data_IF_368556359859
#
_entry.id   IF_368556359859
#
_cell.length_a   1.000
_cell.length_b   1.000
_cell.length_c   1.000
_cell.angle_alpha   90.00
_cell.angle_beta   90.00
_cell.angle_gamma   90.00
#
_symmetry.space_group_name_H-M   'P 1'
#
loop_
_entity.id
_entity.type
_entity.pdbx_description
1 polymer ?
#
# COMPACT_ATOMS: atom_id res chain seq x y z
N UNK A 1 -4.82 -19.18 24.82
CA UNK A 1 -4.86 -19.97 23.31
C UNK A 1 -5.52 -20.23 22.21
N UNK A 2 -7.42 -20.46 22.45
CA UNK A 2 -8.54 -20.43 21.50
C UNK A 2 -8.54 -18.82 20.97
N UNK A 3 -8.72 -18.17 22.03
CA UNK A 3 -9.27 -16.75 21.77
C UNK A 3 -7.93 -15.98 20.99
N UNK A 4 -6.43 -16.33 21.68
CA UNK A 4 -6.04 -15.68 20.86
C UNK A 4 -5.39 -15.83 19.77
N UNK A 5 -5.91 -17.22 19.17
CA UNK A 5 -5.83 -17.71 17.75
C UNK A 5 -7.35 -16.69 16.48
N UNK A 6 -8.44 -16.70 17.51
CA UNK A 6 -8.97 -15.88 16.94
C UNK A 6 -8.81 -14.37 16.78
N UNK A 7 -8.02 -13.76 17.54
CA UNK A 7 -7.67 -12.74 17.84
C UNK A 7 -6.85 -12.53 16.69
N UNK A 8 -6.09 -13.35 16.20
CA UNK A 8 -4.56 -13.61 15.33
C UNK A 8 -4.95 -13.27 14.51
N UNK A 9 -6.09 -14.58 13.71
CA UNK A 9 -6.84 -14.52 12.47
C UNK A 9 -8.00 -13.56 11.88
N UNK A 10 -8.06 -12.90 12.94
CA UNK A 10 -9.17 -11.55 12.90
C UNK A 10 -7.98 -10.06 12.35
N UNK A 11 -6.80 -10.35 13.27
CA UNK A 11 -5.74 -8.96 13.01
C UNK A 11 -5.12 -9.18 11.47
N UNK A 12 -4.89 -10.48 11.23
CA UNK A 12 -4.39 -10.97 9.87
C UNK A 12 -5.32 -10.83 8.97
N UNK A 13 -6.39 -11.04 8.73
CA UNK A 13 -7.19 -10.50 7.77
C UNK A 13 -7.92 -9.28 7.72
N UNK A 14 -7.68 -8.16 8.63
CA UNK A 14 -8.12 -7.13 8.45
C UNK A 14 -6.98 -6.24 8.05
N UNK A 15 -5.83 -6.88 7.77
CA UNK A 15 -5.34 -6.39 7.12
C UNK A 15 -4.55 -6.20 5.64
N UNK A 16 -5.18 -7.29 5.27
CA UNK A 16 -5.48 -8.23 3.77
C UNK A 16 -6.49 -7.24 3.46
N UNK A 17 -6.05 -6.63 1.85
CA UNK A 17 -6.98 -5.94 1.39
C UNK A 17 -7.50 -6.45 -0.05
N UNK A 18 -6.81 -7.38 -0.81
CA UNK A 18 -6.95 -8.45 -1.49
C UNK A 18 -7.99 -9.17 -1.42
N UNK A 19 -9.29 -9.03 -2.81
CA UNK A 19 -10.16 -9.97 -2.20
C UNK A 19 -10.76 -10.85 -3.77
N UNK A 20 -10.35 -10.43 -4.86
CA UNK A 20 -10.97 -10.02 -6.02
C UNK A 20 -10.69 -10.95 -6.83
N UNK A 21 -9.30 -11.49 -6.57
CA UNK A 21 -8.13 -11.75 -7.42
C UNK A 21 -7.58 -11.38 -9.06
N UNK A 22 -8.62 -10.08 -9.39
CA UNK A 22 -7.70 -9.66 -10.31
C UNK A 22 -7.12 -8.12 -10.55
N UNK A 23 -6.50 -7.97 -9.06
CA UNK A 23 -5.96 -6.63 -9.60
C UNK A 23 -4.30 -6.71 -9.94
N UNK A 24 -3.84 -7.62 -10.24
CA UNK A 24 -2.24 -8.16 -10.52
C UNK A 24 -2.61 -7.27 -12.12
N UNK A 25 -3.59 -8.09 -12.83
CA UNK A 25 -3.93 -7.58 -14.21
C UNK A 25 -3.56 -5.94 -14.39
N UNK A 26 -4.34 -5.31 -13.88
CA UNK A 26 -4.14 -4.20 -14.06
C UNK A 26 -2.70 -3.60 -14.72
N UNK A 27 -1.73 -4.23 -14.38
CA UNK A 27 -0.47 -3.65 -14.59
C UNK A 27 -0.71 -4.18 -16.44
N UNK A 28 -1.33 -5.02 -16.99
CA UNK A 28 -1.46 -4.30 -18.36
C UNK A 28 -2.25 -3.71 -19.14
N UNK A 29 -2.84 -2.85 -17.91
CA UNK A 29 -3.21 -1.61 -18.75
C UNK A 29 -2.16 -0.60 -19.46
N UNK A 30 -1.12 -0.93 -18.23
CA UNK A 30 0.40 0.51 -18.85
C UNK A 30 1.07 -0.39 -19.60
N UNK A 31 1.59 -1.78 -19.42
CA UNK A 31 2.69 -2.41 -20.26
C UNK A 31 2.10 -3.17 -21.32
N UNK A 32 3.48 -3.20 -22.24
CA UNK A 32 3.42 -4.29 -23.14
C UNK A 32 3.83 -5.71 -23.25
N UNK A 33 4.31 -5.86 -21.40
CA UNK A 33 5.22 -6.79 -20.97
C UNK A 33 5.25 -6.74 -19.46
N UNK A 34 5.25 -7.88 -18.74
CA UNK A 34 5.28 -7.71 -17.38
C UNK A 34 5.99 -9.46 -17.00
N UNK A 35 7.18 -8.83 -16.28
CA UNK A 35 8.36 -10.06 -15.97
C UNK A 35 8.04 -10.48 -14.07
N UNK A 36 7.61 -11.53 -13.57
CA UNK A 36 7.64 -12.07 -12.46
C UNK A 36 8.68 -12.55 -11.85
N UNK A 37 9.64 -12.16 -11.07
CA UNK A 37 10.45 -12.52 -10.40
C UNK A 37 10.25 -13.05 -8.65
N UNK A 38 9.62 -14.33 -8.32
CA UNK A 38 9.46 -14.65 -7.08
C UNK A 38 10.50 -15.67 -6.74
N UNK A 39 10.67 -15.92 -5.40
CA UNK A 39 10.82 -17.20 -4.41
C UNK A 39 10.28 -16.91 -3.47
N UNK A 40 9.87 -18.23 -2.80
CA UNK A 40 9.00 -18.60 -1.48
C UNK A 40 10.19 -17.75 -0.13
N UNK A 41 9.64 -18.10 0.52
CA UNK A 41 10.15 -18.20 1.99
C UNK A 41 10.47 -19.66 2.67
N UNK A 42 10.04 -20.59 1.98
CA UNK A 42 9.61 -21.90 2.32
C UNK A 42 11.33 -22.36 2.19
N UNK A 43 12.30 -23.28 2.76
CA UNK A 43 13.20 -24.10 3.38
C UNK A 43 13.40 -24.77 1.59
N UNK A 44 14.75 -24.36 0.72
CA UNK A 44 15.09 -25.34 -0.50
C UNK A 44 14.25 -24.56 -1.93
N UNK A 45 13.34 -23.51 -1.32
CA UNK A 45 12.31 -23.25 -2.56
C UNK A 45 13.82 -22.25 -3.46
N UNK A 46 13.31 -22.61 -4.31
CA UNK A 46 13.66 -22.29 -5.92
C UNK A 46 13.37 -20.80 -6.26
N UNK A 47 13.88 -20.34 -7.15
CA UNK A 47 13.27 -18.35 -7.76
C UNK A 47 13.16 -19.22 -9.26
N UNK A 48 12.09 -18.65 -9.19
CA UNK A 48 11.15 -18.66 -10.64
C UNK A 48 11.05 -17.67 -11.13
N UNK A 49 10.23 -17.08 -12.74
CA UNK A 49 10.16 -15.91 -13.30
C UNK A 49 8.99 -16.23 -14.35
N UNK A 50 7.91 -15.94 -14.25
CA UNK A 50 7.07 -15.64 -14.84
C UNK A 50 7.09 -14.55 -16.08
N UNK A 51 6.74 -14.44 -16.98
CA UNK A 51 6.69 -13.63 -18.25
C UNK A 51 5.02 -13.38 -18.93
N UNK A 52 4.75 -12.69 -19.16
CA UNK A 52 3.72 -12.89 -19.86
C UNK A 52 3.25 -11.27 -20.88
N UNK A 53 2.45 -11.31 -21.88
CA UNK A 53 2.39 -9.98 -22.51
C UNK A 53 1.01 -9.30 -22.55
N UNK A 54 0.38 -10.47 -21.87
CA UNK A 54 -1.14 -10.22 -21.07
C UNK A 54 -2.02 -10.75 -22.67
N UNK A 55 -1.24 -11.42 -23.37
CA UNK A 55 -2.37 -12.04 -24.49
C UNK A 55 -2.79 -13.10 -24.55
N UNK A 56 -3.27 -13.60 -23.10
CA UNK A 56 -4.08 -15.13 -22.80
C UNK A 56 -3.19 -16.21 -22.69
N UNK A 57 -1.69 -16.23 -22.48
CA UNK A 57 -0.71 -17.18 -22.49
C UNK A 57 0.46 -16.34 -21.60
N UNK A 58 1.55 -17.16 -20.86
CA UNK A 58 2.48 -17.07 -19.81
C UNK A 58 3.48 -18.51 -19.73
N UNK A 59 4.59 -17.52 -19.58
CA UNK A 59 5.73 -18.32 -19.39
C UNK A 59 6.11 -18.34 -18.10
N UNK A 60 6.73 -20.06 -17.64
CA UNK A 60 7.61 -19.93 -16.30
C UNK A 60 8.87 -20.76 -16.49
N UNK A 61 9.89 -20.05 -15.97
CA UNK A 61 11.05 -20.57 -15.91
C UNK A 61 11.52 -20.81 -14.33
N UNK A 62 12.65 -21.47 -14.28
CA UNK A 62 13.55 -21.24 -13.04
C UNK A 62 14.41 -20.30 -13.46
N UNK A 63 14.07 -19.56 -12.20
CA UNK A 63 15.59 -18.54 -12.32
C UNK A 63 16.85 -18.45 -11.33
N UNK A 64 17.56 -18.14 -11.12
CA UNK A 64 19.02 -18.05 -10.14
C UNK A 64 18.93 -16.66 -10.20
N UNK A 65 19.42 -16.11 -8.78
CA UNK A 65 19.73 -14.98 -8.09
C UNK A 65 18.49 -14.45 -7.58
N UNK A 66 17.44 -15.03 -7.75
CA UNK A 66 16.17 -14.41 -7.19
C UNK A 66 16.53 -14.40 -5.66
N UNK A 67 15.79 -13.17 -4.91
CA UNK A 67 15.35 -12.53 -3.43
C UNK A 67 14.33 -13.20 -3.36
N UNK A 68 14.09 -13.60 -2.11
CA UNK A 68 12.72 -14.35 -1.26
C UNK A 68 12.08 -12.65 -1.40
N UNK A 69 10.98 -13.04 -1.78
CA UNK A 69 9.85 -12.33 -2.02
C UNK A 69 9.63 -12.65 -3.43
N UNK A 70 8.75 -11.11 -4.05
CA UNK A 70 8.47 -10.43 -5.43
C UNK A 70 8.88 -9.65 -5.86
N UNK A 71 9.61 -9.59 -6.94
CA UNK A 71 9.96 -8.23 -7.64
C UNK A 71 9.36 -8.45 -9.00
N UNK A 72 8.49 -7.43 -9.66
CA UNK A 72 7.73 -6.93 -10.52
C UNK A 72 7.99 -6.15 -11.59
N UNK A 73 8.83 -6.42 -12.91
CA UNK A 73 8.93 -5.72 -13.55
C UNK A 73 8.22 -5.22 -15.08
N UNK A 74 7.68 -3.89 -15.17
CA UNK A 74 6.73 -4.18 -16.38
C UNK A 74 7.07 -3.14 -17.50
N UNK A 75 7.10 -3.33 -18.31
CA UNK A 75 7.69 -3.07 -19.82
C UNK A 75 6.81 -2.27 -20.29
N UNK A 76 6.79 -0.59 -19.94
CA UNK A 76 5.53 0.02 -20.38
C UNK A 76 5.28 0.35 -21.74
N UNK A 77 4.09 0.60 -21.86
CA UNK A 77 3.48 0.71 -23.49
C UNK A 77 4.36 2.43 -23.90
N UNK A 78 4.53 2.71 -25.17
CA UNK A 78 4.24 4.21 -25.43
C UNK A 78 4.14 5.12 -25.04
N UNK A 79 2.47 4.93 -24.75
CA UNK A 79 1.78 6.05 -24.03
C UNK A 79 1.76 6.04 -23.11
N UNK A 80 2.50 5.06 -22.11
CA UNK A 80 2.12 4.88 -20.82
C UNK A 80 3.92 5.05 -19.83
N UNK A 81 4.26 5.43 -21.04
CA UNK A 81 5.95 6.33 -20.55
C UNK A 81 6.02 7.21 -19.34
N UNK A 82 5.12 7.79 -18.39
CA UNK A 82 4.78 8.76 -17.66
C UNK A 82 5.06 8.11 -16.44
N UNK A 83 4.79 6.54 -15.84
CA UNK A 83 5.15 5.82 -15.10
C UNK A 83 6.51 5.55 -14.83
N UNK A 84 7.38 5.94 -15.66
CA UNK A 84 8.88 5.99 -15.50
C UNK A 84 9.41 7.31 -15.03
N UNK A 85 8.68 8.29 -14.91
CA UNK A 85 9.10 9.39 -14.13
C UNK A 85 9.01 9.04 -13.16
N UNK A 86 9.57 9.26 -11.75
CA UNK A 86 9.55 9.56 -10.30
C UNK A 86 8.92 10.32 -9.65
N UNK A 87 8.93 11.70 -10.28
CA UNK A 87 7.50 12.96 -9.61
C UNK A 87 6.28 11.76 -10.05
N UNK A 88 6.13 11.57 -11.14
CA UNK A 88 4.67 10.67 -11.37
C UNK A 88 4.05 9.68 -10.83
N UNK A 89 5.29 8.75 -10.62
CA UNK A 89 5.42 7.79 -9.64
C UNK A 89 5.26 7.53 -7.81
N UNK A 90 5.78 9.07 -7.35
CA UNK A 90 5.64 9.61 -6.17
C UNK A 90 4.18 10.35 -6.00
N UNK A 91 3.73 10.93 -6.61
CA UNK A 91 2.44 11.51 -6.96
C UNK A 91 1.23 10.69 -6.85
N UNK A 92 1.37 8.77 -7.48
CA UNK A 92 0.91 8.16 -7.66
C UNK A 92 0.21 7.33 -6.02
N UNK A 93 1.71 7.08 -5.58
CA UNK A 93 2.15 6.89 -4.54
C UNK A 93 1.68 7.75 -2.95
N UNK A 94 1.78 9.07 -3.36
CA UNK A 94 1.32 9.75 -1.91
C UNK A 94 -0.18 9.80 -1.81
N UNK A 95 -0.79 10.13 -3.53
CA UNK A 95 -2.42 9.53 -3.61
C UNK A 95 -3.06 8.69 -3.31
N UNK A 96 -2.92 7.25 -3.40
CA UNK A 96 -3.17 6.52 -3.35
C UNK A 96 -2.68 5.25 -2.17
N UNK A 97 -1.52 5.29 -1.53
CA UNK A 97 -0.23 4.32 -1.08
C UNK A 97 0.32 5.08 0.32
N UNK A 98 -0.12 5.88 0.16
CA UNK A 98 0.81 6.87 1.61
C UNK A 98 0.64 6.02 2.99
N UNK A 99 -0.40 5.61 3.33
CA UNK A 99 -1.16 5.11 4.49
C UNK A 99 -0.28 3.64 4.87
N UNK A 100 0.10 2.99 3.72
CA UNK A 100 -0.01 1.64 3.83
C UNK A 100 1.20 1.35 5.01
N UNK A 101 1.16 0.14 5.81
CA UNK A 101 1.73 -0.19 7.14
C UNK A 101 3.22 -0.46 6.84
N UNK A 102 3.43 -0.65 5.60
CA UNK A 102 5.15 -1.27 5.47
C UNK A 102 5.78 0.23 4.48
N UNK A 103 7.33 0.20 5.10
CA UNK A 103 8.36 1.42 4.16
C UNK A 103 8.23 1.29 2.57
N UNK A 104 7.87 1.95 2.02
CA UNK A 104 7.78 2.01 0.53
C UNK A 104 8.92 3.22 0.18
N UNK A 105 9.80 2.80 -0.66
CA UNK A 105 10.79 3.13 -1.47
C UNK A 105 10.75 3.25 -2.64
N UNK A 106 10.72 4.79 -3.15
CA UNK A 106 11.15 4.81 -4.38
C UNK A 106 12.59 5.84 -4.61
N UNK A 107 13.66 4.51 -5.80
CA UNK A 107 14.47 4.99 -6.14
C UNK A 107 15.65 5.23 -5.10
N UNK A 108 15.29 4.52 -3.91
CA UNK A 108 16.35 4.44 -2.87
C UNK A 108 15.73 5.65 -1.70
N UNK A 109 14.90 6.34 -1.92
CA UNK A 109 13.96 6.80 -0.82
C UNK A 109 12.94 6.47 -0.28
N UNK A 110 12.71 6.97 0.90
CA UNK A 110 11.73 6.12 1.56
C UNK A 110 10.56 7.92 1.25
N UNK A 111 9.21 6.94 0.61
CA UNK A 111 8.42 8.01 0.56
C UNK A 111 7.06 7.88 1.44
N UNK A 112 6.30 6.73 2.08
CA UNK A 112 5.30 7.01 2.76
C UNK A 112 6.25 7.33 4.45
N UNK A 113 5.60 8.63 4.93
CA UNK A 113 6.10 8.85 5.86
C UNK A 113 4.99 9.11 7.26
N UNK A 114 4.03 9.26 6.36
CA UNK A 114 2.72 9.77 7.10
C UNK A 114 1.83 8.34 8.12
N UNK A 115 1.51 8.18 8.83
CA UNK A 115 0.56 7.03 9.99
C UNK A 115 -0.74 6.94 9.49
N UNK A 116 -1.90 5.60 9.42
CA UNK A 116 -2.83 6.05 9.48
C UNK A 116 -3.30 6.61 10.86
N UNK A 117 -3.49 7.95 11.23
CA UNK A 117 -3.86 8.26 12.34
C UNK A 117 -5.63 7.89 12.84
N UNK A 118 -6.60 7.71 11.89
CA UNK A 118 -7.73 6.84 12.14
C UNK A 118 -7.73 5.86 12.62
N UNK A 119 -6.68 5.19 12.41
CA UNK A 119 -6.81 3.27 12.89
C UNK A 119 -5.88 3.42 14.24
N UNK A 120 -4.94 4.18 14.78
CA UNK A 120 -4.56 4.57 15.99
C UNK A 120 -5.44 4.47 17.29
N UNK A 121 -5.33 4.29 18.87
CA UNK A 121 -5.90 4.71 19.91
C UNK A 121 -6.02 6.06 19.98
N UNK A 122 -6.83 6.99 19.68
CA UNK A 122 -7.00 7.92 20.13
C UNK A 122 -5.92 9.17 21.02
N UNK A 123 -5.80 8.32 22.28
CA UNK A 123 -5.03 8.44 23.74
C UNK A 123 -3.42 8.75 22.78
N UNK A 124 -3.04 8.13 22.19
CA UNK A 124 -1.44 7.23 21.67
C UNK A 124 -1.22 8.52 21.05
N UNK A 125 -2.30 9.74 20.28
CA UNK A 125 -2.15 10.99 19.14
C UNK A 125 -1.67 12.10 19.65
N UNK A 126 -0.60 12.61 19.71
CA UNK A 126 -0.04 13.70 20.30
C UNK A 126 -1.24 14.83 19.34
N UNK A 127 -1.02 16.04 19.92
CA UNK A 127 -1.85 17.17 18.96
C UNK A 127 -0.94 17.60 18.01
N UNK A 128 0.12 17.54 18.09
CA UNK A 128 0.93 17.88 17.02
C UNK A 128 0.85 16.53 15.96
N UNK A 129 0.77 15.49 16.36
CA UNK A 129 0.55 14.30 14.98
C UNK A 129 -0.72 14.79 14.28
N UNK A 130 -2.02 15.33 15.23
CA UNK A 130 -2.91 16.05 14.38
C UNK A 130 -2.78 17.13 13.61
N UNK A 131 -2.21 17.74 14.27
CA UNK A 131 -1.99 19.57 12.96
C UNK A 131 -1.15 18.72 12.04
N UNK A 132 -0.42 18.13 11.83
CA UNK A 132 0.13 17.66 10.64
C UNK A 132 -0.63 16.88 9.78
N UNK A 133 -1.33 15.97 10.30
CA UNK A 133 -1.60 14.89 9.16
C UNK A 133 -3.21 15.86 9.06
N UNK A 134 -4.08 16.75 9.61
CA UNK A 134 -4.61 17.60 8.90
C UNK A 134 -4.13 18.59 8.43
N UNK A 135 -2.94 19.20 8.44
CA UNK A 135 -2.44 19.92 7.57
C UNK A 135 -2.24 19.28 5.97
N UNK A 136 -1.51 17.98 5.81
CA UNK A 136 -1.91 16.88 4.72
C UNK A 136 -2.86 16.69 4.22
N UNK A 137 -3.90 16.46 4.80
CA UNK A 137 -5.33 16.20 4.62
C UNK A 137 -6.52 17.65 3.88
N UNK A 138 -6.18 18.37 4.40
CA UNK A 138 -6.81 19.54 4.07
C UNK A 138 -6.26 20.65 3.33
N UNK A 139 -5.11 20.31 2.75
CA UNK A 139 -3.81 20.82 2.46
C UNK A 139 -3.95 22.97 3.04
N UNK A 140 -3.76 22.80 4.31
CA UNK A 140 -3.78 23.47 4.90
C UNK A 140 -2.59 24.15 5.76
N UNK A 141 -2.33 25.34 6.03
CA UNK A 141 -1.27 25.55 7.05
C UNK A 141 -2.08 25.83 8.38
N UNK A 142 -3.01 26.07 8.40
CA UNK A 142 -3.57 26.78 10.00
C UNK A 142 -3.43 25.31 10.85
N UNK A 143 -3.97 25.04 12.07
CA UNK A 143 -4.26 24.59 12.80
C UNK A 143 -5.95 23.50 13.39
N UNK A 144 -6.18 22.76 13.46
CA UNK A 144 -7.73 22.05 13.90
C UNK A 144 -8.03 23.09 14.77
N UNK A 145 -8.89 23.64 15.27
CA UNK A 145 -10.02 24.25 16.10
C UNK A 145 -10.59 22.88 17.09
N UNK A 146 -10.83 22.02 16.38
CA UNK A 146 -11.83 20.96 17.36
C UNK A 146 -10.95 19.66 16.40
N UNK A 147 -11.32 18.53 17.01
CA UNK A 147 -10.90 17.24 16.79
C UNK A 147 -11.74 16.00 17.32
N UNK A 148 -12.48 15.78 16.26
CA UNK A 148 -13.17 14.38 16.60
C UNK A 148 -12.74 13.20 15.82
N UNK A 149 -11.90 12.56 17.12
CA UNK A 149 -11.60 10.91 16.48
C UNK A 149 -12.43 9.99 17.12
N UNK A 150 -13.40 9.23 15.64
CA UNK A 150 -14.68 8.60 16.14
C UNK A 150 -14.12 7.11 15.74
N UNK A 151 -14.27 5.75 16.84
CA UNK A 151 -14.11 4.64 16.36
C UNK A 151 -15.63 4.09 16.62
N UNK A 152 -16.36 2.73 16.20
CA UNK A 152 -17.02 2.27 16.05
C UNK A 152 -16.93 0.92 15.64
N UNK A 153 -17.84 -0.15 16.29
CA UNK A 153 -17.52 -1.84 15.47
C UNK A 153 -18.69 -1.96 15.47
N UNK A 154 -20.34 -1.56 16.21
CA UNK A 154 -21.30 -1.18 15.48
C UNK A 154 -22.05 -0.10 15.34
N UNK A 155 -23.57 0.07 14.88
CA UNK A 155 -23.06 -1.40 13.64
C UNK A 155 -22.59 -1.36 12.36
N UNK A 156 -22.00 -0.47 12.62
CA UNK A 156 -20.68 -0.62 11.12
C UNK A 156 -19.35 -0.47 11.82
N UNK A 157 -17.97 -0.81 11.16
CA UNK A 157 -16.72 -0.71 11.81
C UNK A 157 -16.56 0.46 10.96
N UNK A 158 -16.73 1.75 11.89
CA UNK A 158 -15.73 3.10 11.40
C UNK A 158 -14.91 3.26 12.32
N UNK A 159 -13.80 4.03 11.34
CA UNK A 159 -12.55 4.87 12.00
C UNK A 159 -12.30 6.12 11.25
N UNK A 160 -12.41 6.94 11.94
CA UNK A 160 -12.51 8.19 10.92
C UNK A 160 -11.82 9.65 12.17
N UNK A 161 -11.74 10.40 11.91
CA UNK A 161 -11.43 11.54 12.37
C UNK A 161 -12.17 12.99 11.60
N UNK A 162 -12.41 13.65 12.25
CA UNK A 162 -12.81 14.72 11.89
C UNK A 162 -12.04 16.51 12.42
N UNK A 163 -11.64 16.98 11.34
CA UNK A 163 -11.45 18.26 11.93
C UNK A 163 -11.75 19.60 11.54
N UNK A 164 -12.37 20.62 12.43
CA UNK A 164 -12.44 21.90 12.52
C UNK A 164 -11.34 22.74 12.04
N UNK A 165 -11.43 23.44 11.47
CA UNK A 165 -10.32 24.81 11.07
C UNK A 165 -10.45 25.50 11.73
N UNK A 166 -8.78 26.62 12.31
CA UNK A 166 -9.37 27.57 13.10
C UNK A 166 -9.79 28.88 12.77
N UNK A 167 -10.03 28.98 11.08
CA UNK A 167 -9.62 30.45 10.15
C UNK A 167 -8.71 31.20 10.95
#
# INVERSE_FOLDING_TARGET
AFLDALQNQTEAGSKIIGQFGVGFYSAFMVANKVEVYSRSLEDGSLGYKWSSDGSGVFEIAEASGVRTGTKIVIYLKEDCKEFAREDRVKEVVTKYSNFISFPVYLNGRRVNTLQALWMMDPKEIGEWQHEEFYRFIAQSYDKPRYILHYKTDAPLNIRSIFYIPEM
#
